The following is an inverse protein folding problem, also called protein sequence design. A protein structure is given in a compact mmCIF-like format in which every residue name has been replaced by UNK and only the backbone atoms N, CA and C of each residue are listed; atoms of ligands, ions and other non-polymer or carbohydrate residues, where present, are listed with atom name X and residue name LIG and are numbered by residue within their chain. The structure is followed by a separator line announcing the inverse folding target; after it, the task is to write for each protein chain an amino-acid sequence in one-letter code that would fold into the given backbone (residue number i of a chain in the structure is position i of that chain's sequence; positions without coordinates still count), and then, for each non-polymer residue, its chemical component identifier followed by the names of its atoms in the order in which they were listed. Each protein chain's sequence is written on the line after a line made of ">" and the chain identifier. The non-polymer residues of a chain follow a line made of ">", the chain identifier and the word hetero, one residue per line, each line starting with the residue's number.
data_IF_362341017577
#
_entry.id   IF_362341017577
#
_cell.length_a   1.000
_cell.length_b   1.000
_cell.length_c   1.000
_cell.angle_alpha   90.00
_cell.angle_beta   90.00
_cell.angle_gamma   90.00
#
_symmetry.space_group_name_H-M   'P 1'
#
loop_
_entity.id
_entity.type
_entity.pdbx_description
1 polymer ?
#
# COMPACT_ATOMS: atom_id res chain seq x y z
N UNK A 1 6.24 -3.33 25.01
CA UNK A 1 5.70 -4.67 25.30
C UNK A 1 4.85 -4.05 26.51
N UNK A 2 3.46 -4.80 27.49
CA UNK A 2 3.06 -4.76 28.24
C UNK A 2 4.12 -4.54 29.50
N UNK A 3 3.36 -4.60 30.84
CA UNK A 3 4.47 -4.68 32.10
C UNK A 3 4.99 -6.35 31.96
N UNK A 4 4.29 -6.93 31.08
CA UNK A 4 4.73 -8.66 31.73
C UNK A 4 5.01 -9.00 30.07
N UNK A 5 5.56 -8.29 29.57
CA UNK A 5 6.97 -8.82 28.36
C UNK A 5 5.78 -8.80 27.13
N UNK A 6 4.40 -8.59 27.00
CA UNK A 6 3.56 -9.45 25.83
C UNK A 6 3.23 -8.12 24.91
N UNK A 7 3.08 -8.64 23.82
CA UNK A 7 3.39 -7.36 22.17
C UNK A 7 2.16 -6.69 22.82
N UNK A 8 0.87 -6.67 22.92
CA UNK A 8 0.01 -6.11 23.21
C UNK A 8 -0.30 -6.47 24.38
N UNK A 9 -1.46 -5.67 24.37
CA UNK A 9 -2.72 -6.13 25.51
C UNK A 9 -4.04 -6.12 25.42
N UNK A 10 -4.83 -7.01 26.39
CA UNK A 10 -6.49 -7.01 25.61
C UNK A 10 -6.71 -6.71 26.87
N UNK A 11 -8.04 -5.61 26.76
CA UNK A 11 -8.96 -5.02 27.83
C UNK A 11 -9.68 -5.95 28.20
N UNK A 12 -10.71 -5.79 29.16
CA UNK A 12 -11.91 -6.40 29.68
C UNK A 12 -12.87 -6.49 28.23
N UNK A 13 -12.64 -6.04 27.36
CA UNK A 13 -13.87 -5.35 26.18
C UNK A 13 -13.24 -6.57 25.26
N UNK A 14 -12.02 -7.47 25.10
CA UNK A 14 -11.40 -7.97 24.48
C UNK A 14 -10.82 -7.25 23.00
N UNK A 15 -10.64 -5.56 23.22
CA UNK A 15 -9.75 -4.78 22.30
C UNK A 15 -8.54 -4.85 22.99
N UNK A 16 -8.17 -5.04 21.62
CA UNK A 16 -6.48 -5.08 21.26
C UNK A 16 -5.60 -4.22 21.38
N UNK A 17 -4.62 -4.07 22.45
CA UNK A 17 -4.13 -2.17 22.41
C UNK A 17 -2.53 -2.72 21.75
N UNK A 18 -1.97 -2.01 21.29
CA UNK A 18 -0.39 -1.83 21.09
C UNK A 18 0.09 -0.31 21.61
N UNK A 19 1.37 -0.08 22.25
CA UNK A 19 2.22 1.44 22.20
C UNK A 19 3.42 1.04 21.55
N UNK A 20 3.69 2.12 20.75
CA UNK A 20 5.19 2.59 20.43
C UNK A 20 6.25 3.55 21.00
N UNK A 21 7.14 3.56 20.83
CA UNK A 21 8.12 4.58 21.24
C UNK A 21 7.49 5.53 20.02
N UNK A 22 7.18 6.98 20.80
CA UNK A 22 7.07 7.89 19.83
C UNK A 22 8.44 8.39 19.74
N UNK A 23 8.13 8.75 18.16
CA UNK A 23 9.52 9.43 17.85
C UNK A 23 9.23 11.27 17.12
N UNK A 24 9.80 11.67 17.87
CA UNK A 24 10.04 13.17 18.32
C UNK A 24 11.12 13.88 16.86
N UNK A 25 10.43 14.93 16.14
CA UNK A 25 11.54 15.53 15.15
C UNK A 25 11.19 14.63 14.02
N UNK A 26 9.90 14.34 13.74
CA UNK A 26 9.75 13.83 12.50
C UNK A 26 8.12 13.61 12.31
N UNK A 27 7.71 13.79 11.49
CA UNK A 27 6.18 13.52 10.84
C UNK A 27 5.40 13.04 9.99
N UNK A 28 4.47 12.46 9.38
CA UNK A 28 4.58 12.29 8.08
C UNK A 28 3.36 13.02 6.87
N UNK A 29 3.30 13.31 6.05
CA UNK A 29 2.41 13.84 4.85
C UNK A 29 1.41 13.11 4.25
N UNK A 30 0.39 13.63 3.82
CA UNK A 30 -1.50 12.85 3.17
C UNK A 30 -0.88 13.38 1.91
N UNK A 31 -0.11 14.15 1.24
CA UNK A 31 0.07 14.50 -0.49
C UNK A 31 1.62 14.85 -0.15
N UNK A 32 2.57 14.48 -1.06
CA UNK A 32 3.66 14.67 -1.44
C UNK A 32 3.73 16.21 -2.33
N UNK A 33 4.71 16.70 -1.31
CA UNK A 33 4.78 18.36 -1.80
C UNK A 33 6.39 19.02 -2.42
N UNK A 34 6.91 17.45 -3.03
CA UNK A 34 8.64 18.03 -3.77
C UNK A 34 8.98 16.60 -4.01
N UNK A 35 9.70 16.38 -5.41
CA UNK A 35 10.28 15.43 -5.60
C UNK A 35 11.07 15.00 -4.34
N UNK A 36 11.79 15.60 -3.81
CA UNK A 36 13.21 15.26 -2.55
C UNK A 36 11.80 14.44 -1.63
N UNK A 37 10.72 14.89 -1.56
CA UNK A 37 9.96 14.06 -0.20
C UNK A 37 9.68 12.86 -1.12
N UNK A 38 9.59 12.43 -2.19
CA UNK A 38 8.39 11.33 -3.03
C UNK A 38 10.05 10.64 -3.04
N UNK A 39 11.25 10.95 -3.27
CA UNK A 39 12.59 10.16 -3.12
C UNK A 39 12.65 9.87 -1.95
N UNK A 40 12.74 10.46 -0.91
CA UNK A 40 12.55 10.26 0.38
C UNK A 40 11.47 9.01 1.12
N UNK A 41 10.01 8.82 0.93
CA UNK A 41 9.64 7.99 0.71
C UNK A 41 9.60 6.51 0.05
N UNK A 42 10.50 6.64 -1.01
CA UNK A 42 10.74 5.55 -1.73
C UNK A 42 11.76 4.63 -1.12
N UNK A 43 12.58 5.57 -0.91
CA UNK A 43 14.25 5.38 -0.55
C UNK A 43 13.81 4.06 1.00
N UNK A 44 12.80 5.08 1.91
CA UNK A 44 12.70 4.37 3.10
C UNK A 44 11.30 2.81 2.94
N UNK A 45 11.04 2.43 2.20
CA UNK A 45 10.24 1.68 1.57
C UNK A 45 11.07 0.60 0.84
N UNK A 46 11.97 1.07 0.00
CA UNK A 46 13.22 0.25 -0.79
C UNK A 46 14.14 -0.33 0.37
N UNK A 47 14.57 0.20 1.62
CA UNK A 47 15.14 -0.14 2.75
C UNK A 47 14.38 -1.01 3.69
N UNK A 48 13.53 -0.57 4.15
CA UNK A 48 12.65 -1.67 4.99
C UNK A 48 12.20 -3.24 4.15
N UNK A 49 12.27 -3.13 2.60
CA UNK A 49 12.09 -4.29 2.13
C UNK A 49 13.72 -5.18 2.24
N UNK A 50 14.40 -4.29 1.67
CA UNK A 50 16.22 -4.76 2.01
C UNK A 50 15.96 -5.45 3.08
N UNK A 51 15.42 -4.51 4.47
CA UNK A 51 16.03 -5.32 5.94
C UNK A 51 15.56 -6.52 6.04
N UNK A 52 13.93 -6.84 5.34
CA UNK A 52 13.18 -7.88 5.55
C UNK A 52 13.68 -8.55 4.25
N UNK A 53 14.61 -8.58 3.70
CA UNK A 53 14.75 -9.91 2.96
C UNK A 53 15.27 -10.89 2.76
N UNK A 54 15.73 -11.15 4.09
CA UNK A 54 16.06 -12.55 5.01
C UNK A 54 15.61 -12.55 5.87
N UNK A 55 14.52 -12.03 6.13
CA UNK A 55 13.64 -12.39 7.54
C UNK A 55 13.13 -14.12 7.40
N UNK A 56 13.62 -14.88 8.49
CA UNK A 56 13.90 -16.32 8.42
C UNK A 56 12.63 -17.00 8.66
N UNK A 57 11.87 -18.41 8.15
CA UNK A 57 10.81 -18.45 8.35
C UNK A 57 10.41 -18.95 10.03
N UNK A 58 9.29 -19.16 10.67
CA UNK A 58 8.04 -18.99 9.74
C UNK A 58 7.87 -17.71 9.34
N UNK A 59 7.47 -17.74 7.65
CA UNK A 59 6.88 -16.50 7.20
C UNK A 59 5.83 -15.70 8.11
N UNK A 60 5.83 -14.52 7.57
CA UNK A 60 4.27 -13.85 8.10
C UNK A 60 3.13 -14.29 7.81
N UNK A 61 2.11 -13.87 8.16
CA UNK A 61 0.78 -14.49 8.16
C UNK A 61 0.41 -13.48 6.73
N UNK A 62 -0.51 -14.61 6.26
CA UNK A 62 -1.42 -13.46 5.12
C UNK A 62 -2.49 -12.97 5.78
N UNK A 63 -2.64 -12.15 6.38
CA UNK A 63 -4.00 -11.55 7.10
C UNK A 63 -4.89 -10.97 6.60
N UNK A 64 -4.63 -10.13 5.16
CA UNK A 64 -5.89 -10.06 4.22
C UNK A 64 -5.63 -10.92 2.80
N UNK A 65 -6.14 -12.44 2.47
CA UNK A 65 -5.56 -13.16 2.06
C UNK A 65 -6.44 -12.96 0.50
N UNK A 66 -5.50 -12.32 -0.58
CA UNK A 66 -5.71 -12.05 -1.65
C UNK A 66 -5.30 -10.25 -1.86
N UNK A 67 -4.49 -10.18 -1.16
CA UNK A 67 -4.66 -8.23 -1.03
C UNK A 67 -4.41 -7.50 -2.20
N UNK A 68 -3.92 -8.27 -2.61
CA UNK A 68 -3.04 -7.38 -4.12
C UNK A 68 -3.73 -8.31 -5.41
N UNK A 69 -3.87 -9.41 -5.05
CA UNK A 69 -4.55 -10.02 -6.51
C UNK A 69 -5.51 -9.56 -7.45
N UNK A 70 -5.07 -9.13 -8.32
CA UNK A 70 -5.44 -8.52 -9.06
C UNK A 70 -6.54 -9.10 -9.99
N UNK A 71 -6.27 -10.51 -10.02
CA UNK A 71 -7.45 -11.30 -11.04
C UNK A 71 -8.42 -11.19 -10.48
N UNK A 72 -8.46 -11.96 -8.83
CA UNK A 72 -9.87 -11.75 -7.99
C UNK A 72 -10.15 -10.86 -8.02
N UNK A 73 -10.05 -9.48 -7.65
CA UNK A 73 -10.00 -8.16 -7.26
C UNK A 73 -11.02 -7.94 -8.72
N UNK A 74 -10.68 -8.25 -10.42
CA UNK A 74 -11.31 -7.92 -11.49
C UNK A 74 -12.30 -8.78 -11.45
N UNK A 75 -12.28 -10.42 -11.07
CA UNK A 75 -13.30 -11.48 -10.94
C UNK A 75 -14.38 -10.37 -10.12
N UNK A 76 -13.85 -9.97 -8.98
CA UNK A 76 -15.18 -9.35 -7.93
C UNK A 76 -16.03 -8.53 -8.48
N UNK A 77 -15.38 -7.51 -9.44
CA UNK A 77 -15.68 -6.32 -10.39
C UNK A 77 -16.92 -6.47 -11.08
N UNK A 78 -16.24 -7.70 -11.41
CA UNK A 78 -17.14 -8.66 -12.30
C UNK A 78 -19.37 -8.94 -11.97
N UNK A 79 -18.54 -9.80 -11.34
CA UNK A 79 -19.71 -10.14 -9.97
C UNK A 79 -20.53 -9.09 -9.46
N UNK A 80 -19.61 -7.81 -9.42
CA UNK A 80 -20.56 -7.03 -8.96
C UNK A 80 -21.04 -5.96 -9.81
N UNK A 81 -20.83 -5.88 -10.48
CA UNK A 81 -21.35 -4.81 -11.90
C UNK A 81 -22.86 -5.86 -12.64
N UNK A 82 -22.47 -7.33 -12.84
CA UNK A 82 -23.29 -8.35 -13.21
C UNK A 82 -24.92 -8.10 -11.92
N UNK A 83 -24.45 -7.56 -10.72
CA UNK A 83 -25.84 -7.61 -9.95
C UNK A 83 -26.12 -6.54 -9.81
N UNK A 84 -25.54 -5.27 -9.97
CA UNK A 84 -25.73 -3.95 -9.76
C UNK A 84 -26.85 -3.52 -9.14
N UNK A 85 -26.86 -3.78 -7.69
CA UNK A 85 -27.73 -3.85 -6.69
C UNK A 85 -28.33 -2.61 -6.58
N UNK A 86 -27.61 -1.80 -6.46
CA UNK A 86 -27.81 -0.37 -6.30
C UNK A 86 -28.36 0.26 -7.71
N UNK A 87 -28.40 -0.01 -9.16
CA UNK A 87 -28.36 0.77 -10.21
C UNK A 87 -27.50 1.72 -10.48
N UNK A 88 -26.21 1.64 -10.00
CA UNK A 88 -25.27 2.61 -9.63
C UNK A 88 -24.15 2.65 -11.00
N UNK A 89 -24.09 1.67 -11.71
CA UNK A 89 -23.50 1.16 -12.99
C UNK A 89 -23.34 1.95 -14.42
N UNK A 90 -24.35 2.65 -14.47
CA UNK A 90 -24.99 3.55 -15.30
C UNK A 90 -24.30 4.91 -14.87
N UNK A 91 -23.76 5.09 -14.00
CA UNK A 91 -23.16 6.61 -13.74
C UNK A 91 -21.95 6.65 -13.50
N UNK A 92 -20.97 5.14 -13.94
CA UNK A 92 -19.85 5.03 -14.30
C UNK A 92 -19.14 4.13 -15.59
N UNK A 93 -19.72 4.16 -16.72
CA UNK A 93 -19.89 3.64 -17.45
C UNK A 93 -18.06 3.80 -17.68
N UNK A 94 -17.90 5.10 -18.35
CA UNK A 94 -16.75 5.58 -18.73
C UNK A 94 -15.51 4.45 -17.56
N UNK A 95 -15.87 4.09 -16.40
CA UNK A 95 -14.54 4.16 -15.40
C UNK A 95 -14.32 2.43 -15.86
N UNK A 96 -16.18 1.73 -15.94
CA UNK A 96 -16.08 0.23 -16.56
C UNK A 96 -15.29 -0.04 -17.65
N UNK A 97 -16.00 1.08 -18.46
CA UNK A 97 -15.11 0.44 -19.74
C UNK A 97 -13.40 0.32 -19.77
N UNK A 98 -12.71 1.61 -18.94
CA UNK A 98 -11.47 1.84 -18.58
C UNK A 98 -11.11 0.22 -17.68
N UNK A 99 -11.77 0.08 -17.12
CA UNK A 99 -11.07 -1.63 -16.07
C UNK A 99 -11.37 -2.81 -17.46
N UNK A 100 -12.58 -2.32 -17.90
CA UNK A 100 -13.05 -3.88 -19.12
C UNK A 100 -11.64 -3.99 -20.30
N UNK A 101 -11.42 -2.94 -20.66
CA UNK A 101 -10.17 -2.64 -21.29
C UNK A 101 -8.99 -3.12 -21.24
N UNK A 102 -8.92 -3.24 -19.76
CA UNK A 102 -7.45 -3.78 -19.43
C UNK A 102 -7.77 -4.98 -18.18
N UNK A 103 -8.61 -5.72 -19.53
CA UNK A 103 -8.52 -7.08 -19.01
C UNK A 103 -7.34 -8.02 -18.68
N UNK A 104 -6.80 -7.43 -19.98
CA UNK A 104 -5.60 -8.63 -20.40
C UNK A 104 -4.35 -8.20 -19.27
N UNK A 105 -4.25 -7.29 -18.92
CA UNK A 105 -2.86 -6.89 -17.71
C UNK A 105 -3.65 -7.34 -16.23
N UNK A 106 -4.51 -7.87 -16.03
CA UNK A 106 -5.06 -7.86 -14.61
C UNK A 106 -4.05 -8.97 -13.76
N UNK A 107 -4.19 -10.02 -14.67
CA UNK A 107 -3.57 -11.15 -14.22
C UNK A 107 -2.28 -11.32 -14.29
N UNK A 108 -1.25 -10.50 -14.77
CA UNK A 108 -0.12 -10.66 -15.32
C UNK A 108 1.27 -10.50 -14.18
N UNK A 109 0.89 -10.18 -13.23
CA UNK A 109 2.09 -10.34 -11.74
C UNK A 109 1.82 -11.84 -10.97
N UNK A 110 0.45 -11.54 -11.18
CA UNK A 110 -0.05 -13.28 -10.30
C UNK A 110 0.31 -14.41 -11.02
N UNK A 111 0.57 -14.09 -12.68
CA UNK A 111 0.59 -15.34 -13.58
C UNK A 111 2.56 -15.60 -13.09
N UNK A 112 2.83 -14.42 -13.51
CA UNK A 112 4.19 -14.45 -13.09
C UNK A 112 5.01 -15.02 -11.72
N UNK A 113 4.15 -14.55 -10.57
CA UNK A 113 4.50 -15.36 -9.72
C UNK A 113 4.11 -17.05 -9.62
N UNK A 114 3.27 -16.97 -10.02
CA UNK A 114 2.72 -18.73 -10.07
C UNK A 114 3.91 -19.11 -11.04
N UNK A 115 4.60 -18.31 -12.12
CA UNK A 115 5.25 -19.10 -13.08
C UNK A 115 7.15 -19.15 -12.18
N UNK A 116 7.11 -18.81 -11.60
CA UNK A 116 8.36 -18.63 -10.28
C UNK A 116 9.10 -17.71 -11.02
N UNK A 117 8.65 -16.82 -11.71
CA UNK A 117 9.56 -15.54 -12.51
C UNK A 117 9.59 -14.16 -11.25
N UNK A 118 8.74 -14.45 -10.35
CA UNK A 118 8.83 -13.27 -9.40
C UNK A 118 9.16 -13.86 -7.93
N UNK A 119 9.45 -13.83 -7.49
CA UNK A 119 9.93 -14.10 -5.90
C UNK A 119 8.87 -13.34 -5.08
N UNK A 120 8.13 -14.16 -4.09
CA UNK A 120 7.47 -13.73 -2.76
C UNK A 120 8.48 -13.22 -1.57
N UNK A 121 7.96 -11.66 -1.40
CA UNK A 121 8.77 -11.40 0.22
C UNK A 121 7.80 -10.57 0.92
N UNK A 122 8.72 -10.22 1.89
CA UNK A 122 8.13 -9.73 2.82
C UNK A 122 7.57 -8.44 2.75
N UNK A 123 6.42 -7.39 2.15
CA UNK A 123 5.93 -6.20 1.80
C UNK A 123 5.32 -5.73 2.79
N UNK A 124 5.06 -4.49 2.45
CA UNK A 124 4.29 -3.52 3.54
C UNK A 124 3.02 -3.85 2.87
N UNK A 125 2.80 -3.69 1.54
CA UNK A 125 1.45 -3.63 1.34
C UNK A 125 0.55 -2.39 1.45
N UNK A 126 0.88 -1.65 2.13
CA UNK A 126 -0.09 -0.11 1.72
C UNK A 126 1.30 1.37 1.91
N UNK A 127 2.39 0.94 0.90
CA UNK A 127 3.29 2.00 0.91
C UNK A 127 2.85 3.83 0.51
N UNK A 128 1.89 4.26 1.08
CA UNK A 128 1.55 5.29 1.16
C UNK A 128 2.29 6.20 2.05
N UNK A 129 2.69 7.57 1.25
CA UNK A 129 3.93 8.52 2.02
C UNK A 129 3.53 8.67 3.91
N UNK A 130 2.17 8.89 3.73
CA UNK A 130 1.75 8.59 4.96
C UNK A 130 2.53 7.93 6.32
N UNK A 131 2.42 6.67 5.46
CA UNK A 131 3.40 5.45 6.40
C UNK A 131 4.78 5.85 6.63
N UNK A 132 5.20 7.11 6.07
CA UNK A 132 6.67 7.15 6.36
C UNK A 132 6.83 8.38 7.30
N UNK A 133 7.54 8.25 8.55
CA UNK A 133 7.98 9.76 8.80
C UNK A 133 9.28 10.19 8.39
N UNK A 134 9.28 11.56 8.16
CA UNK A 134 10.59 11.92 7.58
C UNK A 134 10.79 13.18 8.87
N UNK A 135 11.89 13.17 8.56
CA UNK A 135 12.71 14.04 9.61
C UNK A 135 12.78 15.40 9.30
N UNK A 136 12.41 16.07 10.33
CA UNK A 136 11.81 17.71 10.34
C UNK A 136 12.75 18.37 9.70
N UNK A 137 14.30 18.19 10.28
CA UNK A 137 15.17 19.03 9.67
C UNK A 137 15.96 18.18 8.56
N UNK A 138 16.21 17.50 8.10
CA UNK A 138 16.78 16.50 7.00
C UNK A 138 15.39 16.54 5.54
N UNK A 139 14.24 15.68 6.04
CA UNK A 139 13.39 15.37 5.42
C UNK A 139 13.59 13.85 4.84
N UNK A 140 14.64 13.30 5.43
CA UNK A 140 14.86 11.80 5.65
C UNK A 140 13.84 11.15 6.04
N UNK A 141 13.79 9.87 5.34
CA UNK A 141 12.62 8.88 5.92
C UNK A 141 13.49 8.32 7.42
N UNK A 142 12.79 8.42 8.48
CA UNK A 142 13.56 8.26 9.65
C UNK A 142 12.82 6.71 10.43
N UNK A 143 11.59 6.20 9.57
CA UNK A 143 10.55 5.24 10.37
C UNK A 143 9.71 5.02 9.37
N UNK A 144 9.60 3.85 8.94
CA UNK A 144 8.09 3.04 8.13
C UNK A 144 7.03 2.71 9.26
N UNK A 145 5.97 3.30 9.02
CA UNK A 145 5.22 2.89 10.34
C UNK A 145 3.83 2.48 9.87
N UNK A 146 2.56 1.63 10.36
CA UNK A 146 1.37 1.05 10.64
C UNK A 146 1.84 -0.21 9.57
N UNK A 147 2.33 -1.17 10.27
CA UNK A 147 2.92 -2.47 10.07
C UNK A 147 1.70 -3.80 9.39
N UNK A 148 0.39 -2.99 9.72
CA UNK A 148 -0.61 -3.66 10.00
C UNK A 148 -0.95 -4.83 8.91
N UNK A 149 -0.74 -4.51 7.26
CA UNK A 149 -0.48 -4.97 6.15
C UNK A 149 0.80 -5.64 5.72
N UNK A 150 1.36 -6.01 6.95
CA UNK A 150 2.91 -6.60 6.50
C UNK A 150 3.10 -7.91 6.12
N UNK A 151 3.47 -8.38 5.39
CA UNK A 151 2.74 -9.78 5.16
C UNK A 151 3.49 -10.15 3.98
N UNK A 152 3.40 -11.65 3.22
CA UNK A 152 4.16 -12.19 2.27
C UNK A 152 2.98 -11.69 0.98
N UNK A 153 4.19 -11.28 -0.13
CA UNK A 153 3.80 -10.39 -0.96
C UNK A 153 4.75 -10.05 -2.29
N UNK A 154 4.53 -9.15 -3.27
CA UNK A 154 5.39 -9.29 -4.57
C UNK A 154 5.75 -7.43 -4.65
N UNK A 155 6.88 -7.63 -4.37
CA UNK A 155 7.72 -6.44 -4.45
C UNK A 155 7.15 -4.95 -5.52
N UNK A 156 6.27 -5.64 -6.07
CA UNK A 156 6.02 -4.75 -7.03
C UNK A 156 4.92 -4.35 -6.71
N UNK A 157 3.91 -5.01 -5.42
CA UNK A 157 2.64 -4.23 -5.42
C UNK A 157 3.09 -2.86 -4.03
N UNK A 158 4.18 -3.05 -3.52
CA UNK A 158 4.32 -2.12 -2.72
C UNK A 158 5.32 -0.97 -3.58
N UNK A 159 6.18 -1.30 -4.88
CA UNK A 159 5.88 -0.14 -5.86
C UNK A 159 5.09 0.49 -6.49
N UNK A 160 4.15 -0.11 -7.12
CA UNK A 160 2.66 0.46 -7.76
C UNK A 160 2.10 1.37 -6.74
N UNK A 161 1.97 0.94 -5.48
CA UNK A 161 0.90 1.58 -4.21
C UNK A 161 1.44 2.84 -4.38
N UNK A 162 2.95 3.32 -3.72
CA UNK A 162 3.80 4.13 -3.20
C UNK A 162 4.04 4.56 -5.17
N UNK A 163 3.88 4.60 -6.12
CA UNK A 163 3.45 5.45 -7.25
C UNK A 163 2.43 5.97 -7.12
N UNK A 164 1.17 5.34 -7.33
CA UNK A 164 -0.33 5.54 -7.03
C UNK A 164 -0.39 7.18 -6.14
N UNK A 165 0.70 6.72 -4.99
CA UNK A 165 0.12 7.94 -3.62
C UNK A 165 1.15 8.79 -3.79
N UNK A 166 2.23 8.65 -4.32
CA UNK A 166 3.83 9.89 -4.07
C UNK A 166 3.65 10.55 -6.00
N UNK A 167 2.82 9.71 -6.78
CA UNK A 167 3.16 10.48 -8.20
C UNK A 167 1.96 11.42 -8.43
N UNK A 168 1.40 11.66 -7.36
CA UNK A 168 -0.32 12.29 -7.56
C UNK A 168 0.07 13.66 -6.34
N UNK A 169 -0.34 14.79 -6.63
CA UNK A 169 -0.76 16.24 -5.89
C UNK A 169 -1.65 16.25 -5.54
N UNK A 170 -2.29 15.41 -5.08
CA UNK A 170 -3.89 15.19 -4.73
C UNK A 170 -3.90 14.64 -3.56
N UNK A 171 -4.65 14.52 -2.32
CA UNK A 171 -5.12 13.70 -1.38
C UNK A 171 -5.93 12.24 -1.99
N UNK A 172 -5.83 11.58 -1.34
CA UNK A 172 -6.29 10.38 -1.84
C UNK A 172 -7.89 10.24 -1.87
N UNK A 173 -8.70 11.28 -1.56
CA UNK A 173 -10.07 11.12 -1.59
C UNK A 173 -10.75 12.28 -2.28
N UNK A 174 -9.88 12.97 -3.27
CA UNK A 174 -10.13 13.78 -4.17
C UNK A 174 -11.31 13.37 -5.16
N UNK A 175 -12.24 14.66 -5.00
CA UNK A 175 -13.62 14.48 -5.77
C UNK A 175 -13.68 14.86 -6.73
N UNK A 176 -12.85 16.08 -7.16
CA UNK A 176 -12.82 16.82 -8.59
C UNK A 176 -11.66 15.80 -9.02
N UNK A 177 -11.87 15.12 -9.99
CA UNK A 177 -11.19 14.05 -11.05
C UNK A 177 -10.44 14.85 -11.84
N UNK A 178 -10.35 16.01 -12.12
CA UNK A 178 -10.08 16.64 -12.95
C UNK A 178 -8.75 16.77 -12.52
N UNK A 179 -8.16 17.25 -11.46
CA UNK A 179 -7.26 17.68 -10.90
C UNK A 179 -6.68 15.97 -10.39
N UNK A 180 -7.06 15.21 -10.33
CA UNK A 180 -5.91 13.67 -10.19
C UNK A 180 -5.09 13.27 -11.64
N UNK A 181 -4.13 14.04 -11.13
CA UNK A 181 -3.12 13.68 -12.43
C UNK A 181 -2.07 13.03 -11.64
N UNK A 182 -1.16 12.05 -12.84
CA UNK A 182 0.23 11.18 -12.13
C UNK A 182 1.60 12.92 -12.64
N UNK A 183 2.13 13.05 -11.86
CA UNK A 183 3.07 14.18 -11.88
C UNK A 183 4.07 12.90 -12.37
N UNK A 184 5.17 13.29 -13.60
CA UNK A 184 5.89 12.45 -14.12
C UNK A 184 6.99 12.77 -13.35
N UNK A 185 7.54 14.47 -13.11
CA UNK A 185 8.47 14.83 -12.18
C UNK A 185 8.73 14.73 -10.64
N UNK A 186 7.22 13.49 -10.49
CA UNK A 186 7.30 12.41 -8.72
C UNK A 186 7.50 11.61 -8.84
N UNK A 187 7.54 11.28 -10.33
CA UNK A 187 7.81 9.75 -10.62
C UNK A 187 9.07 9.46 -10.26
N UNK A 188 10.48 9.88 -11.08
CA UNK A 188 11.40 9.83 -11.85
C UNK A 188 12.06 10.27 -10.53
#
# INVERSE_FOLDING_TARGET
>A
PTRDGQPFHTDADGSFWRAYVFIEGAHTYDVVESPAQACAAARAFGDFQRTLADLPPPALVETIPGFHDTRRRFEAFQKALAADRHHRARDVRGEIAFVEARADIVGRLVDLQRAGRLPERTTHNDTKLNNVLLDDGTGEGVCVIDLDTVMPGLVLYDFGDMVRTAARPTPEDERDLSRVVVSVPMFE
#
